data_IF_632580007041
#
_entry.id   IF_632580007041
#
_cell.length_a   1.000
_cell.length_b   1.000
_cell.length_c   1.000
_cell.angle_alpha   90.00
_cell.angle_beta   90.00
_cell.angle_gamma   90.00
#
_symmetry.space_group_name_H-M   'P 1'
#
loop_
_entity.id
_entity.type
_entity.pdbx_description
1 polymer ?
#
# COMPACT_ATOMS: atom_id res chain seq x y z
N UNK A 1 40.31 12.80 51.57
CA UNK A 1 39.71 12.03 50.81
C UNK A 1 38.36 12.73 49.66
N UNK A 2 38.75 12.98 48.80
CA UNK A 2 37.57 13.68 48.17
C UNK A 2 36.89 12.96 47.21
N UNK A 3 35.73 12.22 47.47
CA UNK A 3 35.21 10.87 46.59
C UNK A 3 34.27 11.48 45.40
N UNK A 4 34.39 11.69 44.32
CA UNK A 4 33.77 11.98 42.96
C UNK A 4 33.03 11.40 42.21
N UNK A 5 31.22 11.44 42.99
CA UNK A 5 30.61 11.04 42.51
C UNK A 5 29.99 10.87 41.03
N UNK A 6 30.28 10.42 40.26
CA UNK A 6 29.92 10.69 38.52
C UNK A 6 28.32 10.14 38.75
N UNK A 7 27.48 11.39 38.83
CA UNK A 7 26.25 10.90 37.92
C UNK A 7 26.49 10.38 36.94
N UNK A 8 26.12 9.06 36.08
CA UNK A 8 26.11 8.56 34.81
C UNK A 8 24.43 9.15 34.18
N UNK A 9 23.95 9.56 33.51
CA UNK A 9 22.74 10.22 32.83
C UNK A 9 22.78 9.25 31.91
N UNK A 10 22.22 8.16 32.53
CA UNK A 10 21.75 6.94 31.06
C UNK A 10 20.67 7.38 30.49
N UNK A 11 20.55 8.55 29.18
CA UNK A 11 20.03 8.60 28.15
C UNK A 11 19.54 7.33 27.63
N UNK A 12 18.31 7.16 27.58
CA UNK A 12 17.48 6.24 26.91
C UNK A 12 17.24 6.50 25.39
N UNK A 13 18.07 5.75 24.93
CA UNK A 13 18.01 5.93 23.46
C UNK A 13 16.53 5.56 22.93
N UNK A 14 15.40 5.99 22.82
CA UNK A 14 13.79 5.47 22.28
C UNK A 14 14.25 4.85 20.96
N UNK A 15 13.94 3.51 21.00
CA UNK A 15 14.11 2.97 19.55
C UNK A 15 12.66 3.75 19.29
N UNK A 16 12.74 4.38 18.42
CA UNK A 16 11.53 4.41 17.44
C UNK A 16 11.71 3.47 16.23
N UNK A 17 11.09 2.80 16.60
CA UNK A 17 11.00 1.19 15.59
C UNK A 17 10.71 2.14 14.27
N UNK A 18 10.67 2.13 13.17
CA UNK A 18 10.92 2.28 11.81
C UNK A 18 9.32 2.44 11.48
N UNK A 19 9.16 3.72 10.97
CA UNK A 19 7.32 3.23 10.41
C UNK A 19 7.79 3.57 9.42
N UNK A 20 6.47 2.55 8.64
CA UNK A 20 6.22 2.74 6.99
C UNK A 20 5.88 4.42 6.54
N UNK A 21 6.39 4.39 5.57
CA UNK A 21 6.26 6.02 5.07
C UNK A 21 6.33 6.00 3.73
N UNK A 22 5.53 6.78 3.19
CA UNK A 22 5.23 7.65 1.85
C UNK A 22 5.60 8.73 1.53
N UNK A 23 5.82 9.35 0.23
CA UNK A 23 5.96 10.60 -0.19
C UNK A 23 4.82 10.90 -1.21
N UNK A 24 4.33 9.92 -1.40
CA UNK A 24 3.10 9.72 -2.36
C UNK A 24 1.95 10.99 -2.16
N UNK A 25 1.61 12.26 -2.59
CA UNK A 25 0.18 13.39 -1.83
C UNK A 25 -0.60 12.73 -3.00
N UNK A 26 -1.76 13.15 -2.59
CA UNK A 26 -2.70 12.90 -2.58
C UNK A 26 -3.45 14.15 -3.69
N UNK A 27 -3.36 14.70 -4.98
CA UNK A 27 -3.95 15.47 -5.57
C UNK A 27 -5.12 15.44 -5.96
N UNK A 28 -5.60 14.31 -6.11
CA UNK A 28 -7.51 14.16 -6.41
C UNK A 28 -7.98 14.06 -5.24
N UNK A 29 -9.35 14.69 -4.73
CA UNK A 29 -10.05 14.24 -3.47
C UNK A 29 -11.01 13.48 -3.88
N UNK A 30 -10.78 12.19 -3.23
CA UNK A 30 -11.61 11.16 -3.30
C UNK A 30 -12.26 11.09 -1.85
N UNK A 31 -13.33 10.36 -1.61
CA UNK A 31 -14.01 9.83 0.06
C UNK A 31 -12.95 8.47 0.74
N UNK A 32 -12.49 7.69 -0.06
CA UNK A 32 -11.68 6.29 -0.27
C UNK A 32 -10.19 6.47 -0.27
N UNK A 33 -9.89 7.97 -0.47
CA UNK A 33 -8.10 8.26 -0.01
C UNK A 33 -7.84 8.41 1.21
N UNK A 34 -8.85 7.92 2.49
CA UNK A 34 -7.94 7.44 3.92
C UNK A 34 -9.15 6.57 4.22
N UNK A 35 -8.41 5.55 4.97
CA UNK A 35 -9.48 4.66 6.16
C UNK A 35 -9.66 5.47 7.18
N UNK A 36 -10.19 4.55 7.96
CA UNK A 36 -11.11 5.24 9.04
C UNK A 36 -10.17 5.33 10.28
N UNK A 37 -8.37 5.21 9.64
CA UNK A 37 -7.42 5.44 10.89
C UNK A 37 -6.38 6.60 10.14
N UNK A 38 -7.05 7.31 9.21
CA UNK A 38 -6.69 8.69 8.61
C UNK A 38 -5.61 8.33 7.63
N UNK A 39 -4.96 7.02 7.43
CA UNK A 39 -3.89 6.64 6.20
C UNK A 39 -4.21 6.85 5.04
N UNK A 40 -3.75 7.78 4.17
CA UNK A 40 -3.49 7.89 2.70
C UNK A 40 -3.53 6.50 2.41
N UNK A 41 -4.34 6.44 1.17
CA UNK A 41 -4.36 5.21 -0.05
C UNK A 41 -3.14 4.58 -0.05
N UNK A 42 -2.27 5.90 -0.29
CA UNK A 42 -0.83 5.38 -1.06
C UNK A 42 0.09 4.76 0.25
N UNK A 43 -0.55 5.29 1.50
CA UNK A 43 0.10 4.64 2.68
C UNK A 43 -0.19 3.52 2.82
N UNK A 44 -1.26 3.43 2.54
CA UNK A 44 -1.91 1.68 2.37
C UNK A 44 -1.09 0.76 1.81
N UNK A 45 -1.06 1.47 0.43
CA UNK A 45 0.17 0.59 0.12
C UNK A 45 1.71 0.55 0.17
N UNK A 46 2.14 1.44 0.77
CA UNK A 46 2.95 1.00 1.30
C UNK A 46 3.09 0.07 2.75
N UNK A 47 2.34 -0.28 3.41
CA UNK A 47 1.96 -0.77 4.71
C UNK A 47 2.24 -2.11 3.45
N UNK A 48 1.08 -2.86 2.58
CA UNK A 48 0.97 -3.73 2.10
C UNK A 48 2.56 -4.53 1.82
N UNK A 49 3.35 -3.28 0.72
CA UNK A 49 4.33 -3.84 0.41
C UNK A 49 5.51 -4.03 1.71
N UNK A 50 5.80 -3.20 2.68
CA UNK A 50 6.35 -3.67 4.22
C UNK A 50 6.32 -5.13 4.09
N UNK A 51 5.06 -5.64 4.42
CA UNK A 51 4.99 -7.62 4.62
C UNK A 51 5.97 -8.35 3.17
N UNK A 52 6.32 -7.30 2.56
CA UNK A 52 7.16 -8.14 1.24
C UNK A 52 9.00 -8.01 1.38
N UNK A 53 9.31 -6.39 1.61
CA UNK A 53 10.88 -6.22 1.89
C UNK A 53 11.13 -5.36 2.74
N UNK A 54 9.86 -5.48 3.74
CA UNK A 54 10.05 -4.29 5.23
C UNK A 54 10.02 -3.14 4.73
N UNK A 55 10.44 -2.54 6.18
CA UNK A 55 10.09 -0.68 6.06
C UNK A 55 10.75 0.01 4.93
N UNK A 56 10.35 0.68 3.87
CA UNK A 56 11.15 1.26 3.03
C UNK A 56 10.32 2.47 3.13
N UNK A 57 10.84 3.82 2.62
CA UNK A 57 10.08 4.86 2.04
C UNK A 57 9.54 4.58 0.19
N UNK A 58 8.12 4.42 0.26
CA UNK A 58 7.51 4.64 -0.57
C UNK A 58 7.44 5.56 -1.54
N UNK A 59 7.78 5.70 -2.79
CA UNK A 59 7.82 7.11 -3.97
C UNK A 59 7.00 7.27 -4.17
N UNK A 60 6.24 8.35 -4.75
CA UNK A 60 5.16 9.05 -5.10
C UNK A 60 5.28 8.55 -6.42
N UNK A 61 4.37 8.55 -7.30
CA UNK A 61 4.35 8.33 -8.73
C UNK A 61 4.76 8.90 -9.88
N UNK A 62 5.74 9.31 -10.69
CA UNK A 62 6.43 9.80 -11.27
C UNK A 62 5.23 10.20 -12.73
N UNK A 63 5.13 11.30 -13.63
CA UNK A 63 4.61 11.78 -14.72
C UNK A 63 4.78 10.36 -15.43
N UNK A 64 3.27 10.01 -15.93
CA UNK A 64 3.55 8.86 -17.55
C UNK A 64 4.11 7.78 -17.03
N UNK A 65 4.44 7.39 -14.86
CA UNK A 65 4.77 5.97 -14.70
C UNK A 65 3.94 5.61 -14.34
N UNK A 66 3.49 3.99 -13.91
CA UNK A 66 2.67 3.14 -13.93
C UNK A 66 3.31 2.95 -12.39
N UNK A 67 2.63 2.45 -10.89
CA UNK A 67 3.15 1.21 -9.86
C UNK A 67 2.57 0.02 -10.31
N UNK A 68 3.39 -0.32 -10.26
CA UNK A 68 3.89 -1.91 -10.76
C UNK A 68 4.30 -3.04 -9.60
N UNK A 69 3.62 -4.16 -10.02
CA UNK A 69 4.43 -5.05 -8.74
C UNK A 69 5.76 -5.47 -9.01
N UNK A 70 6.66 -5.19 -7.77
CA UNK A 70 7.80 -5.38 -7.50
C UNK A 70 8.37 -6.26 -6.99
N UNK A 71 7.66 -6.91 -6.00
CA UNK A 71 7.92 -8.06 -4.90
C UNK A 71 6.49 -9.04 -5.11
N UNK A 72 7.10 -10.22 -5.29
CA UNK A 72 5.81 -11.70 -5.07
C UNK A 72 4.59 -11.38 -4.57
N UNK A 73 4.52 -11.23 -3.23
CA UNK A 73 3.66 -11.04 -2.73
C UNK A 73 2.39 -9.65 -3.06
N UNK A 74 3.17 -8.38 -3.74
CA UNK A 74 1.93 -7.79 -4.49
C UNK A 74 1.44 -8.35 -5.48
N UNK A 75 1.53 -9.82 -5.83
CA UNK A 75 0.97 -10.51 -6.85
C UNK A 75 -0.77 -10.46 -6.73
N UNK A 76 -1.47 -9.74 -6.19
CA UNK A 76 -2.59 -10.06 -5.77
C UNK A 76 -3.30 -9.16 -5.70
N UNK A 77 -5.24 -9.54 -5.73
CA UNK A 77 -6.21 -8.25 -5.92
C UNK A 77 -6.12 -7.05 -5.37
N UNK A 78 -5.72 -7.25 -4.23
CA UNK A 78 -5.35 -6.00 -2.87
C UNK A 78 -4.63 -5.38 -3.04
N UNK A 79 -3.43 -5.70 -3.50
CA UNK A 79 -2.41 -4.85 -4.23
C UNK A 79 -2.50 -4.15 -5.11
N UNK A 80 -3.64 -4.50 -6.82
CA UNK A 80 -3.59 -4.39 -7.74
C UNK A 80 -4.55 -3.03 -6.82
N UNK A 81 -5.60 -3.28 -6.87
CA UNK A 81 -6.86 -2.05 -6.02
C UNK A 81 -6.25 -0.67 -5.47
N UNK A 82 -5.39 -1.32 -4.14
CA UNK A 82 -4.63 -0.26 -3.64
C UNK A 82 -3.72 0.84 -4.19
N UNK A 83 -2.77 -0.01 -4.99
CA UNK A 83 -2.10 0.94 -5.87
C UNK A 83 -2.43 1.58 -6.89
N UNK A 84 -3.42 0.85 -7.83
CA UNK A 84 -4.71 1.83 -9.02
C UNK A 84 -5.28 3.23 -8.17
N UNK A 85 -5.53 2.73 -7.15
CA UNK A 85 -6.45 3.86 -6.31
C UNK A 85 -5.40 5.07 -5.73
N UNK A 86 -3.96 4.37 -5.23
CA UNK A 86 -2.72 5.67 -4.81
C UNK A 86 -2.41 6.12 -6.16
N UNK A 87 -2.52 5.38 -7.33
CA UNK A 87 -2.46 6.38 -8.54
C UNK A 87 -3.54 7.33 -9.58
N UNK A 88 -5.00 6.80 -8.85
CA UNK A 88 -5.81 7.87 -8.88
C UNK A 88 -5.93 9.13 -7.92
N UNK A 89 -5.50 8.48 -6.74
CA UNK A 89 -5.12 9.53 -6.02
C UNK A 89 -4.17 10.72 -6.54
N UNK A 90 -2.94 10.44 -7.11
CA UNK A 90 -1.89 11.13 -7.51
C UNK A 90 -2.02 11.99 -8.86
N UNK A 91 -3.54 11.92 -9.34
CA UNK A 91 -3.99 12.23 -10.69
C UNK A 91 -3.43 11.38 -11.57
N UNK A 92 -2.23 10.24 -11.43
CA UNK A 92 -1.40 9.44 -12.44
C UNK A 92 -2.32 8.13 -12.92
N UNK A 93 -1.67 7.29 -14.25
CA UNK A 93 -2.32 6.36 -14.77
C UNK A 93 -1.97 5.15 -14.03
N UNK A 94 -2.85 3.92 -13.82
CA UNK A 94 -3.07 2.93 -13.29
C UNK A 94 -3.41 1.63 -14.60
N UNK A 95 -2.47 0.10 -14.50
CA UNK A 95 -2.37 -1.00 -15.03
C UNK A 95 -3.72 -1.56 -14.99
N UNK A 96 -4.45 -2.39 -16.08
CA UNK A 96 -5.59 -3.05 -15.74
C UNK A 96 -5.30 -4.44 -15.05
N UNK A 97 -5.80 -5.28 -14.85
CA UNK A 97 -5.80 -6.45 -14.22
C UNK A 97 -4.71 -7.17 -14.96
N UNK A 98 -5.25 -7.60 -16.36
CA UNK A 98 -4.53 -8.33 -17.07
C UNK A 98 -2.89 -7.92 -16.93
N UNK A 99 -2.66 -6.52 -17.18
CA UNK A 99 -1.20 -6.26 -17.36
C UNK A 99 -0.99 -6.31 -16.11
N UNK A 100 -1.34 -6.18 -14.97
CA UNK A 100 -0.40 -6.20 -13.52
C UNK A 100 -0.42 -7.57 -13.33
N UNK A 101 -1.12 -8.77 -13.75
CA UNK A 101 -1.36 -9.65 -13.52
C UNK A 101 -0.19 -10.79 -14.31
N UNK A 102 0.06 -10.05 -15.67
CA UNK A 102 0.89 -10.65 -16.69
C UNK A 102 2.65 -10.07 -15.80
N UNK A 103 3.00 -9.20 -15.02
CA UNK A 103 4.24 -9.07 -14.71
C UNK A 103 4.39 -9.73 -13.39
N UNK A 104 3.48 -10.30 -12.76
CA UNK A 104 3.19 -11.58 -11.59
C UNK A 104 3.81 -12.99 -12.63
N UNK A 105 2.94 -13.12 -13.49
CA UNK A 105 3.16 -14.21 -14.28
C UNK A 105 4.55 -14.58 -15.01
N UNK A 106 4.85 -13.31 -15.55
CA UNK A 106 6.02 -13.39 -16.13
C UNK A 106 7.25 -13.13 -15.42
N UNK A 107 7.28 -12.96 -13.76
CA UNK A 107 7.92 -13.58 -12.95
C UNK A 107 8.18 -14.50 -12.46
N UNK A 108 7.28 -15.50 -13.07
CA UNK A 108 6.99 -17.08 -12.32
C UNK A 108 6.00 -17.09 -11.23
N UNK A 109 5.47 -16.10 -10.85
CA UNK A 109 4.46 -15.84 -9.71
C UNK A 109 2.62 -15.87 -10.40
N UNK A 110 2.22 -17.06 -9.36
CA UNK A 110 0.99 -17.00 -9.62
C UNK A 110 0.43 -15.81 -9.10
N UNK A 111 -0.69 -14.84 -9.54
CA UNK A 111 -1.15 -13.94 -9.50
C UNK A 111 -3.03 -14.71 -8.49
N UNK A 112 -2.71 -14.34 -7.41
CA UNK A 112 -3.81 -14.91 -6.46
C UNK A 112 -4.98 -13.64 -5.96
N UNK A 113 -6.07 -13.97 -5.80
CA UNK A 113 -7.40 -13.73 -5.27
C UNK A 113 -7.59 -12.71 -3.44
N UNK A 114 -7.87 -11.83 -3.36
CA UNK A 114 -7.45 -11.26 -2.07
C UNK A 114 -6.12 -11.11 -1.37
N UNK A 115 -5.67 -10.95 0.27
CA UNK A 115 -4.50 -10.91 0.09
C UNK A 115 -4.14 -11.72 1.13
N UNK A 116 -3.09 -12.61 0.60
CA UNK A 116 -2.68 -13.70 1.15
C UNK A 116 -1.86 -13.77 2.48
N UNK A 117 -1.50 -12.77 2.86
CA UNK A 117 -0.88 -12.46 4.34
C UNK A 117 -1.51 -11.50 4.90
N UNK A 118 -0.81 -12.44 6.14
CA UNK A 118 -1.13 -11.40 7.75
C UNK A 118 -1.08 -9.75 7.77
N UNK A 119 -1.88 -9.40 8.09
CA UNK A 119 -1.69 -7.67 8.54
C UNK A 119 -1.07 -7.14 9.19
N UNK A 120 -0.63 -6.36 9.31
CA UNK A 120 0.33 -5.86 10.93
C UNK A 120 -0.96 -5.29 11.88
N UNK A 121 -0.23 -4.91 12.81
CA UNK A 121 -1.21 -3.89 13.82
C UNK A 121 -1.62 -2.69 13.35
N UNK A 122 -2.33 -2.00 13.62
CA UNK A 122 -2.63 -0.58 13.56
C UNK A 122 -2.86 -0.37 11.90
N UNK A 123 -3.09 -1.31 11.20
CA UNK A 123 -3.44 -0.85 10.15
C UNK A 123 -5.00 -1.75 9.59
N UNK A 124 -5.25 -0.67 8.84
CA UNK A 124 -7.06 -1.13 8.27
C UNK A 124 -7.16 -1.34 7.04
N UNK A 125 -7.39 -2.36 5.90
CA UNK A 125 -7.61 -2.44 4.64
C UNK A 125 -9.32 -1.98 4.47
N UNK A 126 -9.58 -0.82 3.60
CA UNK A 126 -10.90 -0.86 3.10
C UNK A 126 -11.33 -1.90 3.06
N UNK A 127 -12.72 -1.85 2.86
CA UNK A 127 -13.77 -3.09 2.27
C UNK A 127 -13.81 -3.63 0.42
N UNK A 128 -13.28 -2.27 0.13
CA UNK A 128 -13.44 -1.91 -1.52
C UNK A 128 -11.89 -2.69 -1.95
N UNK A 129 -11.33 -2.50 -1.23
CA UNK A 129 -9.82 -3.08 -1.67
C UNK A 129 -9.56 -4.77 -2.06
N UNK A 130 -10.74 -5.33 -0.80
CA UNK A 130 -10.94 -6.75 -1.32
C UNK A 130 -12.17 -7.79 -2.57
N UNK A 131 -12.12 -6.59 -3.93
CA UNK A 131 -12.43 -6.28 -5.19
C UNK A 131 -12.34 -6.82 -5.99
N UNK A 132 -12.81 -8.18 -6.67
CA UNK A 132 -12.24 -9.06 -7.72
C UNK A 132 -11.96 -8.95 -8.91
N UNK A 133 -11.32 -8.26 -9.72
CA UNK A 133 -11.03 -8.30 -11.06
C UNK A 133 -10.50 -9.46 -11.65
N UNK A 134 -10.39 -10.72 -11.49
CA UNK A 134 -9.50 -11.61 -11.81
C UNK A 134 -10.69 -12.66 -12.38
N UNK A 135 -11.69 -12.53 -12.38
CA UNK A 135 -12.76 -13.10 -12.72
C UNK A 135 -13.71 -12.56 -13.87
N UNK A 136 -13.81 -11.57 -13.98
CA UNK A 136 -14.78 -10.90 -14.97
C UNK A 136 -13.98 -10.36 -16.14
N UNK A 137 -14.22 -10.90 -17.38
CA UNK A 137 -13.33 -10.38 -18.43
C UNK A 137 -14.08 -8.48 -18.93
N UNK A 138 -14.95 -8.74 -18.95
CA UNK A 138 -15.60 -7.27 -18.67
C UNK A 138 -15.30 -6.15 -17.51
N UNK A 139 -14.60 -6.42 -16.62
CA UNK A 139 -14.52 -5.76 -15.34
C UNK A 139 -12.89 -5.82 -15.21
N UNK A 140 -12.29 -5.37 -16.06
CA UNK A 140 -10.75 -5.95 -16.14
C UNK A 140 -10.08 -4.64 -15.39
N UNK A 141 -10.68 -3.41 -15.14
CA UNK A 141 -9.82 -1.97 -14.69
C UNK A 141 -10.54 -1.31 -13.51
N UNK A 142 -9.16 -1.37 -12.37
CA UNK A 142 -10.28 -0.55 -11.39
C UNK A 142 -10.58 0.79 -12.07
N UNK A 143 -11.80 0.76 -11.23
CA UNK A 143 -12.47 2.18 -10.69
C UNK A 143 -13.77 3.14 -9.74
N UNK A 144 -13.42 3.92 -9.80
CA UNK A 144 -13.77 4.58 -8.94
C UNK A 144 -15.23 3.95 -8.12
N UNK A 145 -16.56 3.50 -9.26
CA UNK A 145 -17.47 3.30 -8.52
C UNK A 145 -17.73 1.86 -7.73
N UNK A 146 -16.43 1.23 -7.61
CA UNK A 146 -16.27 0.37 -6.66
C UNK A 146 -15.77 0.63 -5.57
N UNK A 147 -14.93 1.21 -4.72
CA UNK A 147 -15.08 1.95 -3.68
C UNK A 147 -16.45 2.90 -3.36
N UNK A 148 -17.41 3.55 -4.11
CA UNK A 148 -18.30 3.94 -3.80
C UNK A 148 -19.48 2.80 -3.44
N UNK A 149 -19.51 1.82 -3.96
CA UNK A 149 -20.36 0.69 -4.16
C UNK A 149 -20.57 0.01 -3.07
N UNK A 150 -18.83 -0.13 -2.42
CA UNK A 150 -18.40 -1.24 -1.27
C UNK A 150 -17.94 -0.39 -0.04
N UNK A 151 -18.28 1.24 0.02
CA UNK A 151 -17.66 1.60 0.83
C UNK A 151 -16.22 2.10 1.30
N UNK A 152 -15.80 3.19 1.93
CA UNK A 152 -14.86 2.82 2.57
C UNK A 152 -14.75 2.84 4.29
N UNK A 153 -14.40 1.92 5.07
CA UNK A 153 -14.45 1.84 6.39
C UNK A 153 -12.88 2.43 6.93
#
# INVERSE_FOLDING_TARGET
MLSWLLLSAIIAKSVVGAKIQTNATCTVSAFFNNNSLGQSVCLIGAYLNSVCEGTHLEEGLLPGRFYEPQASCMCNTVSYNVWSACAYCQNGPWLSWPDWSSQCSNRGIAPQEGFPYALPFGFATPHWAYYNYSGNVNDTRWNTSIPHALGGT
#
